data_IF_717027545646
#
_entry.id   IF_717027545646
#
_cell.length_a   1.000
_cell.length_b   1.000
_cell.length_c   1.000
_cell.angle_alpha   90.00
_cell.angle_beta   90.00
_cell.angle_gamma   90.00
#
_symmetry.space_group_name_H-M   'P 1'
#
loop_
_entity.id
_entity.type
_entity.pdbx_description
1 polymer ?
#
# COMPACT_ATOMS: atom_id res chain seq x y z
N UNK A 1 26.10 1.05 66.25
CA UNK A 1 27.53 0.82 67.22
C UNK A 1 27.89 -0.19 66.59
N UNK A 2 29.32 0.10 65.94
CA UNK A 2 30.51 -0.65 65.89
C UNK A 2 30.18 -1.72 64.57
N UNK A 3 31.03 -1.36 63.11
CA UNK A 3 32.20 -2.14 63.02
C UNK A 3 32.71 -3.42 63.00
N UNK A 4 32.58 -4.53 61.67
CA UNK A 4 34.35 -4.91 60.94
C UNK A 4 34.15 -5.70 60.32
N UNK A 5 35.00 -4.90 59.01
CA UNK A 5 35.43 -6.07 57.89
C UNK A 5 36.33 -7.59 58.51
N UNK A 6 36.90 -8.25 57.30
CA UNK A 6 37.84 -8.58 57.08
C UNK A 6 37.22 -10.26 57.44
N UNK A 7 37.59 -10.96 55.74
CA UNK A 7 39.02 -11.31 55.63
C UNK A 7 38.58 -12.44 54.42
N UNK A 8 39.02 -12.26 52.97
CA UNK A 8 39.38 -12.69 51.75
C UNK A 8 40.06 -14.02 52.36
N UNK A 9 40.25 -15.10 51.73
CA UNK A 9 41.26 -16.56 51.46
C UNK A 9 40.85 -17.16 50.36
N UNK A 10 42.28 -17.08 49.60
CA UNK A 10 42.38 -18.04 48.16
C UNK A 10 42.14 -19.37 48.34
N UNK A 11 41.86 -19.71 47.66
CA UNK A 11 41.85 -21.43 46.92
C UNK A 11 42.58 -21.43 45.39
N UNK A 12 43.68 -21.96 45.50
CA UNK A 12 44.42 -22.49 44.31
C UNK A 12 43.88 -24.06 43.66
N UNK A 13 43.93 -23.42 42.29
CA UNK A 13 43.91 -24.11 40.71
C UNK A 13 44.31 -25.84 41.07
N UNK A 14 43.49 -26.24 40.60
CA UNK A 14 44.18 -28.05 39.91
C UNK A 14 43.32 -28.12 38.84
N UNK A 15 43.93 -27.72 37.75
CA UNK A 15 43.85 -28.06 36.65
C UNK A 15 43.57 -29.29 36.31
N UNK A 16 42.42 -29.72 35.37
CA UNK A 16 42.16 -30.98 34.69
C UNK A 16 42.56 -31.29 33.30
N UNK A 17 43.14 -31.87 32.94
CA UNK A 17 44.05 -32.38 31.40
C UNK A 17 42.78 -32.54 30.52
N UNK A 18 43.33 -32.13 29.44
CA UNK A 18 42.46 -31.99 27.91
C UNK A 18 42.27 -33.76 27.57
N UNK A 19 40.72 -34.25 27.68
CA UNK A 19 41.07 -36.22 26.71
C UNK A 19 39.86 -35.83 26.37
N UNK A 20 40.09 -36.01 24.91
CA UNK A 20 39.33 -36.61 23.62
C UNK A 20 38.15 -36.86 24.07
N UNK A 21 36.66 -35.98 24.12
CA UNK A 21 36.01 -36.37 23.48
C UNK A 21 35.14 -35.35 22.38
N UNK A 22 35.87 -35.26 21.34
CA UNK A 22 35.66 -34.87 20.24
C UNK A 22 34.97 -35.95 18.99
N UNK A 23 33.73 -36.58 19.16
CA UNK A 23 32.66 -37.35 18.42
C UNK A 23 31.76 -37.77 19.36
N UNK A 24 30.61 -37.28 18.80
CA UNK A 24 29.38 -37.35 19.27
C UNK A 24 27.64 -36.34 19.34
N UNK A 25 28.36 -35.12 19.23
CA UNK A 25 27.46 -34.03 19.44
C UNK A 25 27.20 -33.44 18.04
N UNK A 26 27.40 -34.24 16.83
CA UNK A 26 27.46 -33.35 15.50
C UNK A 26 26.08 -34.62 14.13
N UNK A 27 24.99 -35.22 15.56
CA UNK A 27 24.30 -35.78 14.79
C UNK A 27 22.61 -35.56 15.10
N UNK A 28 22.37 -34.21 15.73
CA UNK A 28 21.23 -34.07 16.34
C UNK A 28 20.39 -32.57 15.62
N UNK A 29 21.19 -32.03 14.63
CA UNK A 29 20.60 -30.93 13.57
C UNK A 29 19.57 -31.01 12.68
N UNK A 30 19.73 -32.38 12.03
CA UNK A 30 19.30 -32.16 10.72
C UNK A 30 17.96 -32.66 10.40
N UNK A 31 17.18 -32.94 11.96
CA UNK A 31 15.88 -32.65 11.53
C UNK A 31 14.62 -31.19 11.59
N UNK A 32 15.40 -30.47 10.69
CA UNK A 32 14.29 -29.16 10.77
C UNK A 32 13.07 -29.93 9.45
N UNK A 33 12.16 -29.89 10.55
CA UNK A 33 10.38 -30.14 9.69
C UNK A 33 10.62 -29.52 8.48
N UNK A 34 10.49 -30.01 7.10
CA UNK A 34 10.65 -29.51 6.37
C UNK A 34 8.86 -28.32 6.22
N UNK A 35 9.52 -26.98 6.13
CA UNK A 35 8.11 -26.51 6.14
C UNK A 35 7.79 -26.33 3.95
N UNK A 36 6.26 -27.45 4.21
CA UNK A 36 6.02 -27.14 3.01
C UNK A 36 5.69 -25.77 2.72
N UNK A 37 6.75 -25.47 1.80
CA UNK A 37 6.50 -23.96 0.71
C UNK A 37 4.96 -24.04 0.23
N UNK A 38 3.71 -23.46 0.40
CA UNK A 38 2.69 -23.54 0.22
C UNK A 38 2.78 -22.72 -1.59
N UNK A 39 2.80 -24.01 -2.48
CA UNK A 39 2.40 -23.40 -3.84
C UNK A 39 1.40 -22.30 -3.69
N UNK A 40 1.61 -21.26 -4.18
CA UNK A 40 0.47 -20.55 -4.79
C UNK A 40 -0.19 -21.38 -5.80
N UNK A 41 -1.68 -21.21 -5.40
CA UNK A 41 -2.74 -21.86 -6.16
C UNK A 41 -2.35 -20.66 -7.61
N UNK A 42 -2.43 -21.11 -8.98
CA UNK A 42 -2.57 -20.63 -9.93
C UNK A 42 -3.48 -20.09 -10.11
N UNK A 43 -3.24 -18.81 -9.87
CA UNK A 43 -4.40 -17.26 -9.56
C UNK A 43 -4.56 -17.20 -11.30
N UNK A 44 -3.87 -17.36 -12.09
CA UNK A 44 -3.98 -17.79 -13.98
C UNK A 44 -4.50 -18.26 -14.11
N UNK A 45 -5.71 -19.57 -13.72
CA UNK A 45 -6.61 -20.37 -14.94
C UNK A 45 -8.30 -20.12 -14.26
N UNK A 46 -8.32 -19.02 -13.50
CA UNK A 46 -9.59 -18.60 -13.24
C UNK A 46 -10.13 -17.57 -14.03
N UNK A 47 -8.77 -16.64 -15.16
CA UNK A 47 -8.68 -15.53 -15.43
C UNK A 47 -9.35 -15.41 -16.53
N UNK A 48 -9.31 -16.70 -17.35
CA UNK A 48 -10.27 -16.79 -19.08
C UNK A 48 -11.35 -16.57 -19.14
N UNK A 49 -12.16 -16.63 -18.02
CA UNK A 49 -13.39 -16.79 -17.92
C UNK A 49 -14.40 -14.94 -17.73
N UNK A 50 -13.32 -13.90 -17.46
CA UNK A 50 -13.68 -12.20 -17.64
C UNK A 50 -13.14 -12.28 -18.99
N UNK A 51 -13.81 -10.93 -19.70
CA UNK A 51 -13.61 -10.08 -20.43
C UNK A 51 -12.54 -9.85 -21.36
N UNK A 52 -12.47 -10.27 -22.57
CA UNK A 52 -10.54 -9.61 -23.36
C UNK A 52 -9.99 -8.49 -22.27
N UNK A 53 -8.82 -8.50 -21.93
CA UNK A 53 -8.24 -8.09 -21.43
C UNK A 53 -8.27 -6.67 -22.32
N UNK A 54 -8.79 -5.33 -21.62
CA UNK A 54 -8.50 -4.19 -22.95
C UNK A 54 -7.25 -3.92 -23.22
N UNK A 55 -6.63 -4.12 -24.46
CA UNK A 55 -5.59 -3.39 -24.90
C UNK A 55 -4.87 -2.39 -24.54
N UNK A 56 -3.64 -2.72 -24.20
CA UNK A 56 -2.66 -2.29 -23.15
C UNK A 56 -2.70 -0.37 -24.12
N UNK A 57 -2.58 -0.64 -25.36
CA UNK A 57 -2.54 0.34 -25.77
C UNK A 57 -3.91 1.58 -25.73
N UNK A 58 -4.96 1.06 -25.87
CA UNK A 58 -6.44 1.41 -25.25
C UNK A 58 -5.69 2.57 -24.61
N UNK A 59 -6.02 2.12 -23.51
CA UNK A 59 -5.19 2.46 -21.58
C UNK A 59 -4.25 2.94 -21.94
N UNK A 60 -3.74 3.46 -22.46
CA UNK A 60 -2.36 3.97 -22.84
C UNK A 60 -2.29 5.85 -22.49
N UNK A 61 -2.18 6.39 -21.23
CA UNK A 61 -1.96 7.41 -21.08
C UNK A 61 -0.95 8.29 -22.22
N UNK A 62 -1.28 9.39 -22.63
CA UNK A 62 -0.50 10.43 -23.60
C UNK A 62 0.23 11.12 -22.80
N UNK A 63 1.95 10.69 -23.41
CA UNK A 63 2.85 11.06 -22.22
C UNK A 63 3.37 12.19 -22.28
N UNK A 64 2.89 13.56 -23.22
CA UNK A 64 2.06 14.45 -22.78
C UNK A 64 0.88 14.92 -22.89
N UNK A 65 -0.17 14.61 -22.24
CA UNK A 65 -1.55 15.36 -22.06
C UNK A 65 -1.26 16.96 -22.25
N UNK A 66 -1.89 17.24 -23.22
CA UNK A 66 -2.34 18.68 -23.96
C UNK A 66 -3.10 19.34 -22.27
N UNK A 67 -2.74 20.19 -21.87
CA UNK A 67 -3.16 21.00 -20.72
C UNK A 67 -3.77 22.16 -20.72
N UNK A 68 -5.13 21.96 -20.84
CA UNK A 68 -6.45 23.03 -20.98
C UNK A 68 -7.10 23.78 -19.85
N UNK A 69 -7.62 24.91 -20.11
CA UNK A 69 -8.30 25.73 -18.85
C UNK A 69 -7.37 26.53 -17.84
N UNK A 70 -8.00 26.97 -16.41
CA UNK A 70 -7.57 28.01 -15.96
C UNK A 70 -6.19 27.94 -15.43
N UNK A 71 -6.09 26.25 -14.64
CA UNK A 71 -4.90 26.28 -14.33
C UNK A 71 -4.33 25.86 -15.19
N UNK A 72 -3.93 25.50 -16.54
CA UNK A 72 -3.53 25.36 -17.28
C UNK A 72 -1.72 25.84 -17.47
N UNK A 73 -1.56 26.97 -17.58
CA UNK A 73 -0.38 27.89 -17.27
C UNK A 73 0.72 27.64 -16.09
N UNK A 74 -0.47 27.40 -14.84
CA UNK A 74 0.81 26.67 -13.02
C UNK A 74 0.82 25.76 -13.73
N UNK A 75 0.12 24.94 -14.01
CA UNK A 75 0.45 23.28 -14.46
C UNK A 75 1.43 23.10 -15.25
N UNK A 76 1.74 23.83 -16.47
CA UNK A 76 2.99 23.64 -17.26
C UNK A 76 4.33 24.44 -16.55
N UNK A 77 3.83 25.16 -15.55
CA UNK A 77 5.40 25.49 -15.29
C UNK A 77 5.32 24.84 -14.05
N UNK A 78 4.85 24.18 -13.35
CA UNK A 78 5.25 23.06 -12.39
C UNK A 78 5.66 21.96 -12.78
N UNK A 79 5.03 21.03 -14.22
CA UNK A 79 5.40 20.15 -15.12
C UNK A 79 7.06 20.45 -15.50
N UNK A 80 6.67 21.86 -15.59
CA UNK A 80 8.72 22.24 -16.36
C UNK A 80 9.45 21.67 -14.94
N UNK A 81 9.27 22.03 -14.16
CA UNK A 81 9.84 22.39 -12.72
C UNK A 81 10.04 20.13 -12.25
N UNK A 82 9.27 19.49 -12.91
CA UNK A 82 9.58 18.35 -12.58
C UNK A 82 8.45 17.33 -11.47
N UNK A 83 6.91 18.56 -11.39
CA UNK A 83 6.14 18.57 -10.44
C UNK A 83 4.50 18.15 -11.28
N UNK A 84 4.06 17.02 -11.43
CA UNK A 84 2.35 17.53 -12.04
C UNK A 84 1.54 17.19 -10.49
N UNK A 85 0.18 17.56 -10.49
CA UNK A 85 -0.38 16.81 -9.76
C UNK A 85 -2.05 16.86 -10.51
N UNK A 86 -3.00 15.72 -9.93
CA UNK A 86 -3.95 15.16 -10.07
C UNK A 86 -5.22 15.68 -9.41
N UNK A 87 -6.49 15.91 -9.41
CA UNK A 87 -6.93 15.93 -8.55
C UNK A 87 -8.38 15.24 -9.09
N UNK A 88 -9.11 13.66 -8.67
CA UNK A 88 -9.97 13.11 -9.10
C UNK A 88 -11.23 13.56 -7.70
N UNK A 89 -12.21 13.90 -8.16
CA UNK A 89 -13.32 13.57 -7.03
C UNK A 89 -14.25 12.85 -7.10
N UNK A 90 -14.48 12.19 -6.54
CA UNK A 90 -15.79 10.95 -6.78
C UNK A 90 -16.84 11.41 -5.81
N UNK A 91 -18.10 11.69 -6.39
CA UNK A 91 -19.51 11.84 -5.22
C UNK A 91 -20.28 10.80 -5.85
N UNK A 92 -20.59 9.77 -4.48
CA UNK A 92 -21.18 8.40 -4.52
C UNK A 92 -22.80 9.15 -3.75
N UNK A 93 -23.62 9.17 -4.96
CA UNK A 93 -25.04 9.62 -4.48
C UNK A 93 -25.74 8.40 -4.83
N UNK A 94 -26.92 8.27 -3.74
CA UNK A 94 -27.68 7.21 -3.16
C UNK A 94 -29.07 7.28 -2.81
N UNK A 95 -29.88 6.75 -3.26
CA UNK A 95 -32.05 6.80 -2.54
C UNK A 95 -32.19 5.68 -2.97
N UNK A 96 -33.06 5.43 -2.33
CA UNK A 96 -34.31 4.44 -1.89
C UNK A 96 -35.82 4.87 -2.10
N UNK A 97 -36.31 5.56 -3.02
CA UNK A 97 -37.27 6.35 -2.87
C UNK A 97 -38.76 5.79 -2.84
N UNK A 98 -38.86 4.33 -3.14
CA UNK A 98 -40.19 3.73 -2.90
C UNK A 98 -39.66 2.21 -2.72
N UNK A 99 -38.47 1.77 -2.36
CA UNK A 99 -37.92 0.02 -2.35
C UNK A 99 -37.34 0.07 -0.95
N UNK A 100 -37.28 -0.84 -0.52
CA UNK A 100 -36.32 -1.35 0.69
C UNK A 100 -37.40 -1.46 2.11
N UNK A 101 -36.03 -1.64 2.82
CA UNK A 101 -36.80 -1.32 4.40
C UNK A 101 -37.67 -0.37 4.95
N UNK A 102 -36.53 0.65 4.59
CA UNK A 102 -37.18 2.08 4.81
C UNK A 102 -36.98 3.29 3.85
N UNK A 103 -38.10 3.30 3.05
CA UNK A 103 -38.07 3.80 1.88
C UNK A 103 -38.08 5.58 2.24
N UNK A 104 -37.10 6.50 1.06
CA UNK A 104 -37.51 7.68 0.89
C UNK A 104 -35.89 8.18 1.83
N UNK A 105 -35.27 7.35 1.97
CA UNK A 105 -33.88 7.88 2.66
C UNK A 105 -32.51 8.13 1.55
N UNK A 106 -32.00 8.26 1.55
CA UNK A 106 -30.64 9.38 0.72
C UNK A 106 -29.18 9.27 1.72
N UNK A 107 -28.14 8.71 0.84
CA UNK A 107 -27.24 8.34 1.26
C UNK A 107 -26.14 9.10 0.02
N UNK A 108 -25.23 9.93 1.04
CA UNK A 108 -24.19 10.70 0.11
C UNK A 108 -22.37 10.45 0.40
N UNK A 109 -21.74 10.30 -0.26
CA UNK A 109 -20.28 10.37 0.63
C UNK A 109 -19.54 10.84 -0.58
N UNK A 110 -18.48 11.84 -0.67
CA UNK A 110 -17.40 12.17 -1.73
C UNK A 110 -15.97 11.76 -1.52
N UNK A 111 -15.31 11.47 -2.63
CA UNK A 111 -13.72 10.96 -2.36
C UNK A 111 -13.09 12.15 -2.84
N UNK A 112 -12.16 12.90 -2.52
CA UNK A 112 -11.51 13.41 -3.23
C UNK A 112 -9.81 12.99 -2.98
N UNK A 113 -9.44 12.67 -3.99
CA UNK A 113 -8.39 11.87 -4.70
C UNK A 113 -7.31 12.91 -5.01
N UNK A 114 -6.38 13.25 -4.08
CA UNK A 114 -5.05 14.15 -4.62
C UNK A 114 -4.07 13.22 -4.66
N UNK A 115 -3.11 13.65 -5.93
CA UNK A 115 -2.22 12.75 -6.16
C UNK A 115 -1.04 13.57 -7.01
N UNK A 116 0.65 13.93 -6.62
CA UNK A 116 1.12 14.09 -7.24
C UNK A 116 2.64 13.31 -7.97
N UNK A 117 3.04 13.52 -8.86
CA UNK A 117 4.29 12.95 -9.04
C UNK A 117 5.10 13.68 -9.08
N UNK A 118 6.26 13.20 -9.09
CA UNK A 118 7.59 14.27 -9.47
C UNK A 118 8.54 13.19 -9.93
N UNK A 119 9.02 13.90 -10.63
CA UNK A 119 10.09 13.16 -11.90
C UNK A 119 11.97 13.95 -10.98
N UNK A 120 12.60 12.91 -10.51
CA UNK A 120 13.49 12.82 -9.63
C UNK A 120 14.85 13.14 -10.49
N UNK A 121 14.40 13.11 -12.12
CA UNK A 121 15.82 13.83 -12.91
C UNK A 121 15.09 15.52 -12.87
N UNK A 122 14.37 16.23 -12.85
CA UNK A 122 14.56 17.19 -12.87
C UNK A 122 14.65 17.88 -11.51
N UNK A 123 14.40 17.28 -10.43
CA UNK A 123 14.37 17.83 -8.84
C UNK A 123 15.28 17.59 -8.77
N UNK A 124 16.16 16.30 -8.69
CA UNK A 124 17.24 16.13 -7.89
C UNK A 124 18.99 15.03 -9.15
N UNK A 125 18.52 15.71 -10.57
CA UNK A 125 19.71 14.42 -11.17
C UNK A 125 19.14 12.94 -11.42
N UNK A 126 18.37 11.96 -10.40
CA UNK A 126 18.26 11.29 -10.62
C UNK A 126 17.65 10.59 -11.79
N UNK A 127 18.09 10.19 -12.41
CA UNK A 127 17.92 9.79 -14.20
C UNK A 127 16.99 8.35 -13.73
N UNK A 128 15.73 8.29 -14.14
CA UNK A 128 14.79 7.15 -14.44
C UNK A 128 13.98 7.05 -12.44
N UNK A 129 14.43 8.04 -11.68
CA UNK A 129 13.51 7.97 -10.50
C UNK A 129 12.27 8.96 -10.53
N UNK A 130 11.46 8.51 -9.80
CA UNK A 130 9.92 8.95 -9.71
C UNK A 130 8.87 8.69 -8.50
N UNK A 131 8.72 9.92 -8.11
CA UNK A 131 7.91 9.89 -6.68
C UNK A 131 6.71 9.85 -7.02
N UNK A 132 5.48 8.97 -6.38
CA UNK A 132 3.95 8.85 -6.69
C UNK A 132 3.88 9.06 -5.29
N UNK A 133 2.64 10.07 -5.18
CA UNK A 133 2.15 10.08 -3.65
C UNK A 133 0.37 10.08 -4.34
N UNK A 134 0.08 9.53 -3.43
CA UNK A 134 -1.28 10.18 -3.44
C UNK A 134 -2.16 10.18 -1.87
N UNK A 135 -3.04 11.26 -2.02
CA UNK A 135 -3.91 11.11 -0.38
C UNK A 135 -5.37 11.09 -0.77
N UNK A 136 -5.74 10.26 -0.05
CA UNK A 136 -7.78 10.44 -0.36
C UNK A 136 -8.59 11.25 0.70
N UNK A 137 -9.10 12.04 1.03
CA UNK A 137 -9.94 12.90 1.76
C UNK A 137 -11.56 12.03 1.51
N UNK A 138 -11.82 11.70 2.70
CA UNK A 138 -13.51 11.08 2.87
C UNK A 138 -13.77 12.31 3.25
N UNK A 139 -15.18 12.76 2.27
CA UNK A 139 -16.05 14.46 3.00
C UNK A 139 -17.69 14.31 2.25
N UNK A 140 -18.11 15.28 2.83
CA UNK A 140 -19.82 15.40 2.31
C UNK A 140 -20.55 13.97 2.78
N UNK A 141 -20.57 13.42 3.87
CA UNK A 141 -21.16 12.03 4.09
C UNK A 141 -22.32 12.50 4.53
N UNK A 142 -23.36 11.82 4.42
CA UNK A 142 -24.65 11.22 4.54
C UNK A 142 -24.97 9.78 4.32
N UNK A 143 -25.70 9.98 5.83
CA UNK A 143 -26.44 8.40 5.92
C UNK A 143 -25.86 7.01 5.59
N UNK A 144 -24.83 6.74 6.57
CA UNK A 144 -23.51 5.59 6.49
C UNK A 144 -24.47 4.13 6.90
N UNK A 145 -25.60 4.51 6.78
CA UNK A 145 -26.82 2.87 6.81
C UNK A 145 -27.59 2.77 5.66
N UNK A 146 -27.18 3.49 5.09
CA UNK A 146 -28.26 3.04 3.59
C UNK A 146 -28.46 1.61 4.03
N UNK A 147 -27.00 0.78 3.58
CA UNK A 147 -27.31 -0.60 3.15
C UNK A 147 -28.22 -1.09 4.30
N UNK A 148 -28.53 -0.45 5.18
CA UNK A 148 -29.58 -1.24 6.46
C UNK A 148 -31.27 -0.94 5.93
N UNK A 149 -31.01 0.51 5.34
CA UNK A 149 -32.47 1.08 4.80
C UNK A 149 -32.97 -0.02 3.71
N UNK A 150 -32.16 0.01 3.00
CA UNK A 150 -32.51 -0.70 1.15
C UNK A 150 -32.51 -2.53 1.56
N UNK A 151 -32.33 -3.53 2.80
CA UNK A 151 -32.10 -4.28 3.06
C UNK A 151 -31.40 -5.19 2.33
N UNK A 152 -30.05 -4.53 2.21
CA UNK A 152 -29.48 -5.37 1.19
C UNK A 152 -29.11 -5.32 -0.67
N UNK A 153 -27.94 -5.71 -1.17
CA UNK A 153 -27.71 -5.17 -2.42
C UNK A 153 -27.29 -6.00 -3.06
N UNK A 154 -28.20 -6.74 -4.21
CA UNK A 154 -27.49 -8.29 -4.92
C UNK A 154 -26.63 -7.53 -6.10
N UNK A 155 -26.23 -6.61 -6.16
CA UNK A 155 -25.73 -6.22 -7.35
C UNK A 155 -25.05 -4.99 -6.95
N UNK A 156 -23.97 -4.93 -6.63
CA UNK A 156 -22.68 -4.10 -6.82
C UNK A 156 -23.07 -4.04 -5.22
N UNK A 157 -21.41 -3.62 -4.23
CA UNK A 157 -21.63 -2.94 -2.94
C UNK A 157 -21.67 -1.48 -2.98
N UNK A 158 -22.36 -1.33 -1.73
CA UNK A 158 -22.67 0.23 -1.84
C UNK A 158 -20.62 0.65 -1.95
N UNK A 159 -20.25 1.78 -2.13
CA UNK A 159 -18.64 2.10 -1.93
C UNK A 159 -18.53 2.61 -0.82
N UNK A 160 -17.80 1.49 -0.49
CA UNK A 160 -16.90 1.64 1.22
C UNK A 160 -16.68 2.99 1.28
N UNK A 161 -17.74 3.52 2.68
CA UNK A 161 -17.29 4.75 2.70
C UNK A 161 -16.06 4.69 4.00
N UNK A 162 -15.02 5.25 4.31
CA UNK A 162 -14.20 5.02 4.98
C UNK A 162 -14.04 6.03 5.91
N UNK A 163 -14.63 5.92 7.17
CA UNK A 163 -14.70 6.70 8.49
C UNK A 163 -13.95 7.14 8.96
N UNK A 164 -12.48 7.08 8.79
CA UNK A 164 -11.27 7.59 8.77
C UNK A 164 -11.13 9.00 7.38
N UNK A 165 -11.14 10.58 8.34
CA UNK A 165 -11.32 11.35 7.09
C UNK A 165 -10.30 11.23 6.08
N UNK A 166 -8.72 11.06 6.47
CA UNK A 166 -7.32 11.05 5.53
C UNK A 166 -6.87 9.74 5.31
N UNK A 167 -6.57 9.14 4.06
CA UNK A 167 -5.71 8.47 3.96
C UNK A 167 -4.72 8.42 3.05
N UNK A 168 -3.53 8.31 3.39
CA UNK A 168 -2.53 7.95 2.50
C UNK A 168 -2.71 6.91 1.47
N UNK A 169 -2.95 6.91 0.42
CA UNK A 169 -3.19 5.80 -0.67
C UNK A 169 -1.91 5.20 -0.95
N UNK A 170 -1.05 6.14 -1.56
CA UNK A 170 0.03 6.04 -2.58
C UNK A 170 1.12 6.79 -1.90
N UNK A 171 2.09 6.35 -1.15
CA UNK A 171 3.76 6.83 -1.48
C UNK A 171 4.57 5.83 -1.84
N UNK A 172 5.24 5.94 -2.99
CA UNK A 172 5.92 4.95 -4.10
C UNK A 172 7.05 5.74 -4.57
N UNK A 173 8.54 5.06 -4.47
CA UNK A 173 9.20 5.61 -5.44
C UNK A 173 9.45 4.47 -6.17
N UNK A 174 10.11 4.88 -7.55
CA UNK A 174 10.20 3.77 -8.83
C UNK A 174 10.80 4.33 -10.02
N UNK A 175 12.22 3.31 -9.90
CA UNK A 175 13.73 3.76 -10.51
C UNK A 175 13.47 3.01 -11.67
N UNK A 176 13.83 3.21 -12.82
CA UNK A 176 13.82 3.12 -13.99
C UNK A 176 15.27 2.58 -14.33
N UNK A 177 16.01 1.38 -14.64
CA UNK A 177 17.34 1.39 -15.29
C UNK A 177 17.05 0.53 -16.67
N UNK A 178 18.88 0.71 -17.09
CA UNK A 178 18.71 0.11 -18.37
C UNK A 178 17.95 0.45 -19.52
N UNK A 179 17.68 1.66 -19.80
CA UNK A 179 16.77 2.26 -20.65
C UNK A 179 15.15 1.87 -20.94
N UNK A 180 14.64 1.66 -19.56
CA UNK A 180 13.72 0.85 -19.09
C UNK A 180 13.41 -0.49 -19.39
N UNK A 181 14.41 -0.80 -19.59
CA UNK A 181 14.39 -2.44 -19.11
C UNK A 181 13.77 -3.11 -17.84
N UNK A 182 14.45 -2.24 -16.85
CA UNK A 182 14.10 -2.81 -15.53
C UNK A 182 13.46 -1.69 -14.87
N UNK A 183 12.26 -1.90 -14.02
CA UNK A 183 11.81 -1.06 -13.49
C UNK A 183 10.68 -1.30 -12.33
#
# INVERSE_FOLDING_TARGET
MLERMTQTRPSRRRGVRIGTASALLAAGLAAATGASAQQPSPVGQFNDQTQPRTDPNIAAKPADPVRTGPLAPWATDMAARGLTFDINIYNFYQANPSAGLRTGEQSNSTYFVLSMTADMQRLAGIAGGTIKFTQTFFGNVRNLNMAADIGDTTVGYQPPFNPNSNRLSLLTYQQKLLDDRLV
#
